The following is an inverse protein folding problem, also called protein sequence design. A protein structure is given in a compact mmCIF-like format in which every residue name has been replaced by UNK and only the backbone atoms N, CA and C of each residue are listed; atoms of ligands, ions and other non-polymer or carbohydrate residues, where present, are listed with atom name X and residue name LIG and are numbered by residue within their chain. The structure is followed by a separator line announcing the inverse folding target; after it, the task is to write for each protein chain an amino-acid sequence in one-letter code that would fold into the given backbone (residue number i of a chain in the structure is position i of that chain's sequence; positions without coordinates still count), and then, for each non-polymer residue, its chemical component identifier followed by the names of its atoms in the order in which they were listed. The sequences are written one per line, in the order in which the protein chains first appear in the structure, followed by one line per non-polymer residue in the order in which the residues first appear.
data_IF_176030498057
#
_entry.id   IF_176030498057
#
_cell.length_a   1.000
_cell.length_b   1.000
_cell.length_c   1.000
_cell.angle_alpha   90.00
_cell.angle_beta   90.00
_cell.angle_gamma   90.00
#
_symmetry.space_group_name_H-M   'P 1'
#
loop_
_entity.id
_entity.type
_entity.pdbx_description
1 polymer ?
#
# COMPACT_ATOMS: atom_id res chain seq x y z
N UNK A 1 15.20 -6.81 8.66
CA UNK A 1 14.49 -5.91 7.68
C UNK A 1 13.50 -6.12 7.12
N UNK A 2 12.26 -5.80 7.12
CA UNK A 2 10.94 -6.19 6.18
C UNK A 2 11.32 -5.82 5.00
N UNK A 3 10.49 -6.26 3.54
CA UNK A 3 11.11 -5.95 2.58
C UNK A 3 9.52 -4.69 2.44
N UNK A 4 9.82 -3.64 1.40
CA UNK A 4 9.10 -2.50 1.07
C UNK A 4 7.16 -2.74 0.63
N UNK A 5 7.44 -4.20 -0.02
CA UNK A 5 5.99 -4.56 -0.81
C UNK A 5 5.86 -6.17 0.13
N UNK A 6 4.64 -6.09 0.66
CA UNK A 6 3.68 -6.84 0.98
C UNK A 6 2.75 -7.59 -0.41
N UNK A 7 2.98 -8.70 -0.60
CA UNK A 7 1.81 -10.03 -0.88
C UNK A 7 0.92 -10.04 0.03
N UNK A 8 -0.82 -9.14 0.16
CA UNK A 8 -1.55 -9.95 1.07
C UNK A 8 -2.86 -10.34 0.30
N UNK A 9 -3.22 -11.35 0.95
CA UNK A 9 -4.42 -12.38 0.03
C UNK A 9 -5.72 -12.49 1.47
N UNK A 10 -6.53 -12.63 0.81
CA UNK A 10 -7.79 -13.12 2.06
C UNK A 10 -7.63 -14.18 2.82
N UNK A 11 -6.79 -15.09 2.62
CA UNK A 11 -6.84 -16.12 3.12
C UNK A 11 -5.25 -16.00 3.90
N UNK A 12 -4.01 -15.39 3.65
CA UNK A 12 -3.00 -15.61 3.69
C UNK A 12 -2.64 -14.16 4.91
N UNK A 13 -1.70 -13.93 5.67
CA UNK A 13 -1.35 -13.08 6.29
C UNK A 13 -0.02 -12.64 5.38
N UNK A 14 0.10 -11.04 5.63
CA UNK A 14 0.74 -10.14 4.52
C UNK A 14 2.35 -10.62 4.34
N UNK A 15 2.37 -11.10 3.13
CA UNK A 15 4.13 -11.67 3.20
C UNK A 15 4.96 -10.49 2.57
N UNK A 16 5.46 -9.67 3.32
CA UNK A 16 6.40 -8.60 3.12
C UNK A 16 8.35 -8.48 2.65
N UNK A 17 7.93 -9.73 1.64
CA UNK A 17 9.25 -10.15 0.89
C UNK A 17 9.91 -9.37 0.10
N UNK A 18 9.22 -8.44 -1.02
CA UNK A 18 9.22 -8.11 -1.98
C UNK A 18 9.90 -6.75 -1.67
N UNK A 19 11.01 -6.65 -2.38
CA UNK A 19 11.72 -5.16 -2.56
C UNK A 19 11.45 -4.58 -3.78
N UNK A 20 11.24 -5.37 -5.08
CA UNK A 20 10.28 -4.81 -6.22
C UNK A 20 8.82 -5.04 -6.41
N UNK A 21 8.59 -3.73 -6.72
CA UNK A 21 7.23 -3.40 -6.92
C UNK A 21 6.03 -4.46 -8.14
N UNK A 22 7.16 -4.44 -8.92
CA UNK A 22 6.66 -5.50 -10.12
C UNK A 22 6.80 -6.69 -9.92
N UNK A 23 7.58 -7.25 -9.61
CA UNK A 23 7.32 -8.75 -8.71
C UNK A 23 6.38 -9.10 -8.04
N UNK A 24 5.84 -7.61 -6.90
CA UNK A 24 4.82 -8.14 -5.96
C UNK A 24 3.60 -8.00 -6.78
N UNK A 25 2.95 -6.82 -7.57
CA UNK A 25 1.83 -7.07 -8.65
C UNK A 25 2.04 -8.24 -9.33
N UNK A 26 3.04 -8.78 -9.72
CA UNK A 26 3.02 -9.74 -10.63
C UNK A 26 2.46 -11.01 -10.06
N UNK A 27 3.10 -11.16 -8.83
CA UNK A 27 3.12 -12.58 -8.20
C UNK A 27 1.46 -12.20 -7.56
N UNK A 28 1.41 -11.35 -7.17
CA UNK A 28 -0.47 -11.15 -7.00
C UNK A 28 -1.42 -10.79 -7.85
N UNK A 29 -1.10 -10.68 -8.84
CA UNK A 29 -1.83 -11.19 -10.52
C UNK A 29 -1.66 -13.00 -10.71
N UNK A 30 -0.21 -13.42 -10.03
CA UNK A 30 -0.64 -15.15 -10.45
C UNK A 30 -1.78 -15.28 -9.30
N UNK A 31 -2.22 -15.08 -8.05
CA UNK A 31 -2.95 -15.34 -7.09
C UNK A 31 -4.07 -14.99 -7.15
N UNK A 32 -5.10 -15.91 -6.73
CA UNK A 32 -6.64 -15.78 -7.40
C UNK A 32 -6.89 -15.10 -5.44
N UNK A 33 -7.44 -13.77 -5.84
CA UNK A 33 -7.69 -12.63 -4.40
C UNK A 33 -6.11 -11.78 -3.18
N UNK A 34 -5.06 -12.49 -4.18
CA UNK A 34 -4.00 -11.27 -3.85
C UNK A 34 -4.04 -10.07 -4.27
N UNK A 35 -3.41 -9.45 -3.05
CA UNK A 35 -2.82 -7.77 -3.90
C UNK A 35 -1.66 -7.47 -3.28
N UNK A 36 -1.25 -6.77 -4.00
CA UNK A 36 0.41 -6.21 -3.63
C UNK A 36 0.10 -5.09 -2.92
N UNK A 37 0.61 -4.67 -1.84
CA UNK A 37 0.61 -3.66 -0.86
C UNK A 37 2.08 -3.09 -0.51
N UNK A 38 2.31 -1.90 -0.18
CA UNK A 38 3.28 -1.58 -0.03
C UNK A 38 3.22 -1.86 1.69
N UNK A 39 4.65 -1.75 2.59
CA UNK A 39 4.62 -1.98 3.73
C UNK A 39 4.68 -0.13 4.11
N UNK A 40 3.71 -0.65 5.30
CA UNK A 40 3.45 0.90 6.11
C UNK A 40 4.81 0.92 7.06
N UNK A 41 5.28 0.09 7.55
CA UNK A 41 6.37 0.14 8.79
C UNK A 41 7.90 0.42 7.85
N UNK A 42 8.36 0.45 6.86
CA UNK A 42 9.08 0.65 5.99
C UNK A 42 9.12 1.83 4.94
N UNK A 43 7.51 2.22 4.51
CA UNK A 43 7.12 2.91 3.57
C UNK A 43 5.87 3.62 4.24
N UNK A 44 6.20 4.68 4.98
CA UNK A 44 4.99 5.70 5.28
C UNK A 44 4.42 6.51 4.19
N UNK A 45 2.99 5.57 3.07
CA UNK A 45 2.29 6.31 2.38
C UNK A 45 1.73 7.75 2.77
N UNK A 46 2.03 8.83 1.94
CA UNK A 46 1.49 10.10 2.48
C UNK A 46 0.02 9.93 1.92
N UNK A 47 -1.19 9.89 2.92
CA UNK A 47 -2.97 10.00 2.77
C UNK A 47 -2.65 11.13 1.77
N UNK A 48 -3.23 11.12 0.33
CA UNK A 48 -3.70 11.93 -0.53
C UNK A 48 -5.00 11.95 -1.25
N UNK A 49 -5.34 12.33 -1.83
CA UNK A 49 -6.49 12.87 -2.56
C UNK A 49 -6.93 11.49 -3.39
N UNK A 50 -6.49 10.72 -3.83
CA UNK A 50 -6.54 9.49 -4.39
C UNK A 50 -6.92 8.20 -3.82
N UNK A 51 -8.03 7.59 -4.27
CA UNK A 51 -8.37 6.17 -3.71
C UNK A 51 -7.24 5.07 -4.18
N UNK A 52 -6.13 5.38 -5.46
CA UNK A 52 -5.06 4.45 -5.70
C UNK A 52 -3.66 5.12 -5.02
N UNK A 53 -2.74 4.33 -4.98
CA UNK A 53 -1.29 4.63 -5.25
C UNK A 53 -0.06 4.20 -6.22
N UNK A 54 0.33 5.08 -6.54
CA UNK A 54 1.82 4.43 -7.76
C UNK A 54 2.80 4.22 -6.37
N UNK A 55 3.35 3.08 -6.18
CA UNK A 55 4.43 3.07 -5.61
C UNK A 55 5.94 2.44 -6.17
N UNK A 56 6.83 3.12 -6.32
CA UNK A 56 7.88 2.72 -6.89
C UNK A 56 9.06 2.14 -6.48
N UNK A 57 10.00 1.25 -6.79
CA UNK A 57 11.04 0.38 -6.26
C UNK A 57 12.14 1.73 -5.43
N UNK A 58 11.90 2.98 -6.30
CA UNK A 58 12.90 3.98 -5.58
C UNK A 58 12.25 4.49 -4.30
N UNK A 59 11.15 3.85 -3.48
CA UNK A 59 10.70 4.50 -2.14
C UNK A 59 9.99 5.57 -2.22
N UNK A 60 9.28 5.51 -3.74
CA UNK A 60 8.28 6.98 -3.63
C UNK A 60 6.91 6.66 -3.59
N UNK A 61 5.59 7.10 -3.14
CA UNK A 61 4.93 7.15 -3.42
C UNK A 61 3.58 8.45 -3.97
N UNK A 62 2.97 8.16 -5.30
CA UNK A 62 2.11 8.72 -5.39
C UNK A 62 0.85 8.85 -5.89
N UNK A 63 -0.02 9.16 -4.60
CA UNK A 63 -1.39 9.04 -4.44
C UNK A 63 -2.27 9.51 -5.08
N UNK A 64 -2.30 9.87 -6.18
CA UNK A 64 -2.99 11.11 -6.59
C UNK A 64 -4.31 10.49 -7.68
N UNK A 65 -4.16 9.19 -7.76
CA UNK A 65 -4.95 8.55 -8.96
C UNK A 65 -6.37 8.17 -8.36
N UNK A 66 -7.61 8.15 -8.55
CA UNK A 66 -8.90 8.18 -8.69
C UNK A 66 -9.42 6.90 -9.33
N UNK A 67 -8.43 6.15 -10.35
CA UNK A 67 -8.69 4.45 -11.03
C UNK A 67 -7.09 3.90 -10.75
N UNK A 68 -8.62 2.51 -10.93
CA UNK A 68 -6.99 1.98 -10.59
C UNK A 68 -6.41 1.57 -11.97
N UNK A 69 -7.20 1.65 -13.36
CA UNK A 69 -6.47 1.73 -14.23
C UNK A 69 -5.39 2.45 -14.66
N UNK A 70 -5.24 3.75 -14.66
CA UNK A 70 -5.15 5.21 -14.83
C UNK A 70 -3.69 5.07 -13.98
N UNK A 71 -3.70 4.25 -12.45
CA UNK A 71 -2.85 4.11 -11.71
C UNK A 71 -2.20 2.91 -12.23
N UNK A 72 -2.58 1.94 -12.55
CA UNK A 72 -1.67 0.33 -13.07
C UNK A 72 -0.71 1.33 -14.45
N UNK A 73 -1.17 1.84 -14.87
CA UNK A 73 -0.28 2.51 -16.23
C UNK A 73 0.57 3.81 -15.73
N UNK A 74 0.62 4.07 -15.32
CA UNK A 74 1.32 5.27 -14.39
C UNK A 74 2.51 3.84 -13.67
N UNK A 75 2.18 3.44 -12.87
CA UNK A 75 3.14 2.18 -12.28
C UNK A 75 3.59 1.21 -13.37
N UNK A 76 3.43 0.80 -14.32
CA UNK A 76 4.37 0.90 -15.49
C UNK A 76 4.86 1.29 -15.63
N UNK A 77 4.48 2.53 -16.38
CA UNK A 77 6.00 4.26 -16.81
C UNK A 77 6.68 3.83 -15.74
N UNK A 78 6.42 3.79 -14.00
CA UNK A 78 8.07 4.54 -13.46
C UNK A 78 7.83 3.26 -12.45
N UNK A 79 8.10 2.14 -13.14
CA UNK A 79 8.36 1.21 -12.90
C UNK A 79 7.96 0.74 -11.58
N UNK A 80 6.75 1.02 -10.95
CA UNK A 80 6.04 1.02 -9.51
C UNK A 80 4.72 0.10 -9.63
N UNK A 81 4.10 -0.12 -8.61
CA UNK A 81 3.07 -1.07 -8.42
C UNK A 81 1.98 -0.33 -8.16
N UNK A 82 0.67 -0.29 -8.74
CA UNK A 82 -0.50 0.64 -8.13
C UNK A 82 -1.08 -0.34 -7.11
N UNK A 83 -1.09 0.06 -5.70
CA UNK A 83 -1.59 -0.24 -4.64
C UNK A 83 -3.01 0.24 -4.44
N UNK A 84 -3.72 0.23 -3.89
CA UNK A 84 -4.86 0.86 -3.21
C UNK A 84 -4.45 1.63 -2.00
N UNK A 85 -4.79 2.95 -2.20
CA UNK A 85 -4.25 3.73 -1.05
C UNK A 85 -4.94 3.09 0.07
N UNK A 86 -4.07 2.80 1.28
CA UNK A 86 -4.59 2.76 2.74
C UNK A 86 -5.81 3.75 2.88
N UNK A 87 -7.22 3.28 2.81
CA UNK A 87 -8.10 3.60 3.14
C UNK A 87 -7.45 4.80 4.61
N UNK A 88 -8.35 5.59 4.89
CA UNK A 88 -8.17 5.62 6.43
C UNK A 88 -8.80 4.79 7.21
N UNK A 89 -8.47 3.11 7.17
CA UNK A 89 -8.45 2.72 7.99
C UNK A 89 -7.04 3.31 9.13
N UNK A 90 -7.92 3.99 10.31
CA UNK A 90 -7.18 4.29 11.34
C UNK A 90 -6.24 2.94 11.92
N UNK A 91 -5.00 2.90 11.34
CA UNK A 91 -4.36 2.07 12.41
C UNK A 91 -3.98 2.99 13.29
N UNK A 92 -4.46 2.91 14.43
CA UNK A 92 -4.71 4.02 15.58
C UNK A 92 -4.07 4.94 16.36
N UNK A 93 -3.86 6.01 15.62
CA UNK A 93 -3.57 7.35 16.10
C UNK A 93 -4.37 7.12 17.62
N UNK A 94 -3.92 6.72 18.58
CA UNK A 94 -4.84 6.71 19.61
C UNK A 94 -5.34 8.41 19.89
N UNK A 95 -6.59 8.47 19.79
CA UNK A 95 -7.20 10.18 19.46
C UNK A 95 -6.60 10.44 21.15
N UNK A 96 -5.69 11.37 21.11
CA UNK A 96 -5.33 11.99 21.85
C UNK A 96 -6.13 12.74 22.91
N UNK A 97 -7.37 13.19 22.55
CA UNK A 97 -8.65 12.99 23.28
C UNK A 97 -9.70 11.75 23.70
N UNK A 98 -9.06 11.24 23.71
CA UNK A 98 -9.84 9.89 24.76
C UNK A 98 -9.59 10.11 26.15
N UNK A 99 -10.63 10.94 26.37
CA UNK A 99 -11.08 11.47 28.18
C UNK A 99 -9.85 10.78 29.24
N UNK A 100 -9.21 11.57 29.34
CA UNK A 100 -8.40 11.65 31.00
C UNK A 100 -9.86 12.27 31.75
N UNK A 101 -10.80 11.55 31.75
CA UNK A 101 -11.69 11.90 33.06
C UNK A 101 -12.63 10.38 33.60
N UNK A 102 -12.26 9.81 34.41
CA UNK A 102 -11.54 10.64 35.95
C UNK A 102 -12.72 10.79 36.67
N UNK A 103 -13.57 9.61 37.37
CA UNK A 103 -14.66 9.62 38.27
C UNK A 103 -14.40 8.38 39.11
#
# INVERSE_FOLDING_TARGET
MAAPFCLTSQVLQPQCIYYDAQLCARDAAQQKNAVCSANPAEMPLSANVGQYCVVTSARSSNCTYADRQTCARAATEQRGTCVIAPTRQSVGAPDPYSAQNGF
#
